data_IF_422284788872
#
_entry.id   IF_422284788872
#
_cell.length_a   1.000
_cell.length_b   1.000
_cell.length_c   1.000
_cell.angle_alpha   90.00
_cell.angle_beta   90.00
_cell.angle_gamma   90.00
#
_symmetry.space_group_name_H-M   'P 1'
#
loop_
_entity.id
_entity.type
_entity.pdbx_description
1 polymer ?
#
# COMPACT_ATOMS: atom_id res chain seq x y z
N UNK A 1 15.34 0.70 1.13
CA UNK A 1 14.67 -0.29 1.14
C UNK A 1 15.40 -0.86 2.75
N UNK A 2 13.71 -1.09 3.06
CA UNK A 2 13.05 -1.37 4.40
C UNK A 2 13.50 -2.74 4.39
N UNK A 3 14.56 -3.32 5.55
CA UNK A 3 14.58 -4.92 5.69
C UNK A 3 13.63 -5.52 6.82
N UNK A 4 12.74 -6.02 7.12
CA UNK A 4 11.87 -6.29 8.40
C UNK A 4 12.10 -7.67 8.22
N UNK A 5 12.78 -7.98 9.66
CA UNK A 5 12.68 -9.69 9.84
C UNK A 5 11.46 -9.80 10.63
N UNK A 6 10.61 -10.91 10.55
CA UNK A 6 9.52 -11.64 11.47
C UNK A 6 8.47 -10.87 11.32
N UNK A 7 7.93 -11.02 10.28
CA UNK A 7 6.64 -9.02 9.88
C UNK A 7 5.69 -10.58 9.39
N UNK A 8 6.20 -11.75 9.00
CA UNK A 8 5.27 -13.11 8.46
C UNK A 8 4.52 -12.70 6.76
N UNK A 9 3.04 -12.91 6.73
CA UNK A 9 2.74 -12.66 5.10
C UNK A 9 2.28 -11.72 5.36
N UNK A 10 2.50 -10.83 4.42
CA UNK A 10 2.04 -9.01 4.28
C UNK A 10 0.92 -9.56 3.89
N UNK A 11 -0.53 -9.09 4.07
CA UNK A 11 -1.86 -8.50 3.38
C UNK A 11 -1.82 -7.53 3.50
N UNK A 12 -1.37 -6.47 3.87
CA UNK A 12 -1.45 -4.97 3.78
C UNK A 12 -0.34 -4.27 3.64
N UNK A 13 -1.03 -2.66 3.24
CA UNK A 13 0.30 -1.71 3.21
C UNK A 13 -0.44 -0.44 4.06
N UNK A 14 -0.08 0.91 4.24
CA UNK A 14 -0.17 2.45 4.46
C UNK A 14 0.80 3.15 3.77
N UNK A 15 0.60 3.53 3.38
CA UNK A 15 1.41 4.72 2.71
C UNK A 15 0.90 6.20 3.18
N UNK A 16 1.55 7.26 3.35
CA UNK A 16 0.70 8.30 3.91
C UNK A 16 2.40 9.25 4.24
N UNK A 17 1.84 10.78 4.54
CA UNK A 17 2.45 11.69 4.91
C UNK A 17 1.68 12.93 5.97
N UNK A 18 2.58 13.25 6.42
CA UNK A 18 2.17 14.40 7.45
C UNK A 18 1.50 15.98 7.06
N UNK A 19 1.10 15.86 6.29
CA UNK A 19 0.82 17.03 5.10
C UNK A 19 1.30 18.88 5.69
N UNK A 20 2.78 18.50 5.87
CA UNK A 20 3.69 19.30 6.08
C UNK A 20 3.83 19.79 4.83
N UNK A 21 4.36 21.36 4.66
CA UNK A 21 5.09 22.23 3.47
C UNK A 21 4.12 23.28 3.02
N UNK A 22 4.49 23.38 1.61
CA UNK A 22 3.44 23.93 0.85
C UNK A 22 2.54 23.70 -0.10
N UNK A 23 3.29 22.32 -0.24
CA UNK A 23 2.21 21.54 -1.58
C UNK A 23 2.54 20.03 -1.29
N UNK A 24 2.19 19.68 -0.25
CA UNK A 24 2.29 18.40 0.16
C UNK A 24 1.69 16.66 -0.16
N UNK A 25 1.00 17.02 -1.91
CA UNK A 25 0.04 16.35 -2.36
C UNK A 25 1.13 15.73 -3.42
N UNK A 26 0.53 14.14 -2.67
CA UNK A 26 1.43 13.07 -3.40
C UNK A 26 0.44 11.96 -4.46
N UNK A 27 1.12 12.01 -5.83
CA UNK A 27 0.35 11.24 -6.21
C UNK A 27 0.95 9.57 -6.73
N UNK A 28 0.36 8.21 -6.16
CA UNK A 28 0.17 7.38 -5.63
C UNK A 28 -0.06 6.27 -6.82
N UNK A 29 0.89 6.47 -8.13
CA UNK A 29 0.33 5.43 -9.25
C UNK A 29 0.38 3.84 -8.68
N UNK A 30 1.97 3.56 -8.64
CA UNK A 30 1.81 1.81 -7.85
C UNK A 30 2.94 1.84 -6.62
N UNK A 31 2.26 0.89 -5.99
CA UNK A 31 3.20 0.12 -5.02
C UNK A 31 3.56 -1.12 -5.76
N UNK A 32 4.94 -1.07 -5.60
CA UNK A 32 6.08 -2.75 -5.82
C UNK A 32 6.39 -3.26 -4.63
N UNK A 33 6.20 -4.33 -4.14
CA UNK A 33 7.13 -5.03 -2.96
C UNK A 33 7.40 -6.17 -3.53
N UNK A 34 8.53 -6.95 -3.08
CA UNK A 34 9.47 -7.84 -3.25
C UNK A 34 9.10 -8.44 -1.84
N UNK A 35 9.33 -9.85 -1.20
CA UNK A 35 9.52 -10.31 -0.36
C UNK A 35 11.28 -11.03 -0.72
N UNK A 36 12.21 -10.61 0.31
CA UNK A 36 13.53 -10.76 0.16
C UNK A 36 13.84 -12.56 0.23
N UNK A 37 13.05 -13.01 1.07
CA UNK A 37 13.28 -14.47 1.01
C UNK A 37 12.45 -15.12 0.29
N UNK A 38 11.44 -14.95 -0.42
CA UNK A 38 10.12 -15.84 -1.51
C UNK A 38 10.50 -15.39 -2.86
N UNK A 39 11.21 -14.27 -3.22
CA UNK A 39 11.39 -13.33 -4.11
C UNK A 39 10.18 -13.06 -4.91
N UNK A 40 9.25 -13.20 -4.21
CA UNK A 40 7.39 -13.19 -4.58
C UNK A 40 7.32 -11.71 -4.99
N UNK A 41 6.56 -11.26 -5.71
CA UNK A 41 6.79 -9.50 -6.55
C UNK A 41 4.98 -9.18 -6.54
N UNK A 42 4.75 -8.57 -5.62
CA UNK A 42 3.80 -7.43 -5.50
C UNK A 42 3.47 -6.39 -6.12
N UNK A 43 3.05 -6.07 -7.55
CA UNK A 43 2.54 -4.76 -7.80
C UNK A 43 0.98 -4.29 -7.61
N UNK A 44 0.61 -3.40 -6.89
CA UNK A 44 -0.53 -3.03 -6.78
C UNK A 44 -0.60 -1.78 -7.31
N UNK A 45 -1.83 -1.26 -8.51
CA UNK A 45 -2.22 -0.55 -8.87
C UNK A 45 -3.02 0.03 -7.50
N UNK A 46 -2.37 2.02 -7.43
CA UNK A 46 -3.13 2.44 -6.48
C UNK A 46 -4.21 3.46 -7.28
N UNK A 47 -3.53 4.53 -8.74
CA UNK A 47 -4.01 5.61 -8.84
C UNK A 47 -4.93 6.60 -8.23
N UNK A 48 -4.43 6.93 -7.32
CA UNK A 48 -5.00 7.79 -6.31
C UNK A 48 -3.93 8.85 -5.63
N UNK A 49 -4.45 9.83 -5.62
CA UNK A 49 -4.30 11.12 -4.63
C UNK A 49 -3.95 11.13 -3.22
N UNK A 50 -2.96 11.45 -2.44
CA UNK A 50 -2.95 11.52 -1.20
C UNK A 50 -2.60 12.82 -0.74
N UNK A 51 -3.46 13.65 -0.60
CA UNK A 51 -3.68 15.00 -0.11
C UNK A 51 -5.57 15.56 0.70
N UNK A 52 -5.19 16.50 1.25
CA UNK A 52 -6.11 16.89 2.27
C UNK A 52 -7.48 17.36 1.15
N UNK A 53 -7.12 18.18 0.29
CA UNK A 53 -7.45 18.90 -0.85
C UNK A 53 -8.56 17.84 -2.15
N UNK A 54 -7.56 16.98 -2.31
CA UNK A 54 -8.16 15.79 -3.34
C UNK A 54 -8.95 14.55 -3.04
N UNK A 55 -9.71 13.53 -3.90
CA UNK A 55 -10.17 13.01 -4.05
C UNK A 55 -11.08 12.57 -2.12
N UNK A 56 -10.37 11.92 -1.30
CA UNK A 56 -11.19 11.65 -0.41
C UNK A 56 -11.00 12.43 0.78
N UNK A 57 -9.89 13.14 0.80
CA UNK A 57 -9.72 14.54 1.69
C UNK A 57 -8.86 13.81 2.76
N UNK A 58 -8.12 12.20 2.16
CA UNK A 58 -7.30 11.20 3.23
C UNK A 58 -5.55 11.74 2.80
N UNK A 59 -4.72 11.89 3.57
CA UNK A 59 -3.56 12.09 3.91
C UNK A 59 -2.62 11.15 3.87
N UNK A 60 -3.35 9.41 3.74
CA UNK A 60 -2.98 8.13 3.36
C UNK A 60 -3.51 7.40 3.09
N UNK A 61 -3.11 6.44 1.98
CA UNK A 61 -4.14 5.51 1.42
C UNK A 61 -3.19 3.53 1.56
N UNK A 62 -4.40 2.80 2.14
CA UNK A 62 -4.34 1.55 2.50
C UNK A 62 -5.17 0.97 1.87
N UNK A 63 -3.64 -0.02 1.36
CA UNK A 63 -3.71 -0.98 0.15
C UNK A 63 -3.84 -2.60 0.81
N UNK A 64 -4.78 -3.43 0.73
CA UNK A 64 -4.61 -5.03 0.64
C UNK A 64 -4.08 -5.67 -0.16
N UNK A 65 -2.85 -6.60 0.01
CA UNK A 65 -2.64 -7.46 -0.99
C UNK A 65 -3.36 -8.53 -0.27
N UNK A 66 -3.59 -8.67 -2.04
CA UNK A 66 -4.17 -9.87 -2.32
C UNK A 66 -3.62 -11.65 -2.81
N UNK A 67 -3.03 -11.71 -2.06
CA UNK A 67 -2.55 -13.33 -2.29
C UNK A 67 -2.99 -14.24 -3.45
N UNK A 68 -3.02 -14.29 -4.70
CA UNK A 68 -3.76 -15.02 -5.52
C UNK A 68 -4.04 -16.85 -4.89
N UNK A 69 -2.88 -17.23 -3.81
CA UNK A 69 -2.94 -18.44 -2.93
C UNK A 69 -3.48 -18.58 -1.67
N UNK A 70 -4.91 -17.86 -1.27
CA UNK A 70 -5.62 -18.30 -0.45
C UNK A 70 -7.37 -17.89 -1.44
N UNK A 71 -7.96 -19.31 -1.29
CA UNK A 71 -9.69 -19.41 -1.31
C UNK A 71 -9.93 -18.10 -0.47
N UNK A 72 -10.88 -17.30 -1.50
CA UNK A 72 -12.12 -16.17 -1.09
C UNK A 72 -12.68 -16.47 0.34
N UNK A 73 -12.39 -16.22 1.53
CA UNK A 73 -13.04 -16.13 2.23
C UNK A 73 -14.67 -16.59 2.25
N UNK A 74 -14.77 -17.86 2.76
CA UNK A 74 -16.42 -17.51 2.69
C UNK A 74 -17.23 -16.53 3.27
N UNK A 75 -18.41 -16.76 2.70
CA UNK A 75 -19.34 -15.49 2.79
C UNK A 75 -19.68 -15.39 4.21
N UNK A 76 -20.15 -14.06 5.07
CA UNK A 76 -20.61 -14.50 5.89
C UNK A 76 -21.97 -14.60 5.58
#
# INVERSE_FOLDING_TARGET
>A
MINLKGIGEIYKIRIGHDNSGKDPKWYLDEVRLENMATLELFCLTVDSWIADDENDGDVWKEISIVTTNKAPLPGV
#
